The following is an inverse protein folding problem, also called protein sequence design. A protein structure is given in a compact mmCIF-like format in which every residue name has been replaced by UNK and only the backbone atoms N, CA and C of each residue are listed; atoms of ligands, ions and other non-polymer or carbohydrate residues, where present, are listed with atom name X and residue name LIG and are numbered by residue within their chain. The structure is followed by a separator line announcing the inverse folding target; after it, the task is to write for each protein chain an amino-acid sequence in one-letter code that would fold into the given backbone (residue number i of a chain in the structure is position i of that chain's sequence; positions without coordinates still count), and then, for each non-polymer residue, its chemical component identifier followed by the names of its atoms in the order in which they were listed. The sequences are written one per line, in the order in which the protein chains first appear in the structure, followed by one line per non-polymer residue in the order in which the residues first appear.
data_IF_339790407753
#
_entry.id   IF_339790407753
#
_cell.length_a   1.000
_cell.length_b   1.000
_cell.length_c   1.000
_cell.angle_alpha   90.00
_cell.angle_beta   90.00
_cell.angle_gamma   90.00
#
_symmetry.space_group_name_H-M   'P 1'
#
loop_
_entity.id
_entity.type
_entity.pdbx_description
1 polymer ?
#
# COMPACT_ATOMS: atom_id res chain seq x y z
N UNK A 1 58.92 30.18 31.32
CA UNK A 1 58.41 29.68 29.90
C UNK A 1 58.20 28.10 30.11
N UNK A 2 56.32 27.75 29.92
CA UNK A 2 55.91 26.87 30.03
C UNK A 2 55.66 26.10 28.77
N UNK A 3 56.65 25.09 28.72
CA UNK A 3 56.21 23.71 27.61
C UNK A 3 55.64 22.91 27.63
N UNK A 4 54.20 23.27 27.38
CA UNK A 4 53.21 22.25 27.70
C UNK A 4 52.73 21.19 26.64
N UNK A 5 53.30 20.56 26.05
CA UNK A 5 53.12 19.75 24.75
C UNK A 5 52.17 18.77 25.56
N UNK A 6 50.82 19.63 25.43
CA UNK A 6 49.52 18.21 25.73
C UNK A 6 49.04 18.44 24.30
N UNK A 7 49.75 17.85 23.35
CA UNK A 7 48.66 17.42 22.05
C UNK A 7 48.07 16.28 22.14
N UNK A 8 46.81 16.97 22.79
CA UNK A 8 45.65 16.17 22.87
C UNK A 8 44.44 16.57 21.83
N UNK A 9 44.70 16.51 20.40
CA UNK A 9 44.24 16.99 20.03
C UNK A 9 43.23 15.57 19.21
N UNK A 10 42.17 14.86 19.92
CA UNK A 10 40.52 14.51 19.84
C UNK A 10 40.55 13.69 18.02
N UNK A 11 41.13 13.90 17.50
CA UNK A 11 40.92 13.22 15.77
C UNK A 11 41.20 11.47 15.98
N UNK A 12 40.80 11.07 16.96
CA UNK A 12 41.07 9.80 16.86
C UNK A 12 39.79 9.45 16.67
N UNK A 13 39.35 9.68 15.36
CA UNK A 13 38.14 9.32 14.46
C UNK A 13 37.23 8.07 14.76
N UNK A 14 36.29 8.58 15.57
CA UNK A 14 34.77 7.99 16.34
C UNK A 14 34.41 7.19 14.96
N UNK A 15 34.61 6.31 14.59
CA UNK A 15 34.17 5.23 14.03
C UNK A 15 32.48 4.84 14.35
N UNK A 16 31.95 6.22 13.76
CA UNK A 16 30.66 6.59 13.92
C UNK A 16 29.92 5.51 13.53
N UNK A 17 29.37 4.56 14.35
CA UNK A 17 28.58 3.44 14.47
C UNK A 17 27.47 3.62 13.64
N UNK A 18 27.74 2.41 12.57
CA UNK A 18 26.61 1.91 11.39
C UNK A 18 25.38 1.93 12.07
N UNK A 19 25.12 1.81 13.58
CA UNK A 19 23.46 1.49 13.93
C UNK A 19 22.27 2.54 13.74
N UNK A 20 23.20 3.68 13.61
CA UNK A 20 22.17 4.20 13.59
C UNK A 20 21.66 4.43 11.91
N UNK A 21 21.62 3.94 10.95
CA UNK A 21 20.99 3.49 9.63
C UNK A 21 20.02 2.06 10.00
N UNK A 22 20.14 1.52 10.35
CA UNK A 22 19.41 0.11 11.02
C UNK A 22 17.88 0.70 11.40
N UNK A 23 18.38 1.29 12.43
CA UNK A 23 17.15 1.53 13.35
C UNK A 23 15.70 2.39 12.25
N UNK A 24 16.50 3.17 11.56
CA UNK A 24 15.98 4.02 10.50
C UNK A 24 14.83 2.74 9.50
N UNK A 25 15.95 2.47 8.61
CA UNK A 25 15.29 1.07 7.82
C UNK A 25 14.41 0.20 8.21
N UNK A 26 14.76 -0.14 9.57
CA UNK A 26 13.45 -1.03 10.58
C UNK A 26 12.51 -0.23 10.51
N UNK A 27 11.85 0.89 10.83
CA UNK A 27 11.12 2.02 11.35
C UNK A 27 10.22 2.48 10.11
N UNK A 28 11.15 2.64 8.70
CA UNK A 28 10.43 2.63 7.11
C UNK A 28 9.87 1.46 7.05
N UNK A 29 10.30 -0.20 6.88
CA UNK A 29 9.73 -1.49 6.98
C UNK A 29 8.54 -1.42 7.98
N UNK A 30 8.89 -1.09 8.92
CA UNK A 30 7.36 -1.27 10.10
C UNK A 30 6.47 -0.11 9.20
N UNK A 31 6.54 1.19 9.24
CA UNK A 31 5.79 2.09 8.83
C UNK A 31 4.97 1.51 7.57
N UNK A 32 5.57 0.95 6.31
CA UNK A 32 5.43 0.18 4.95
C UNK A 32 4.28 -1.10 5.68
N UNK A 33 4.63 -1.62 6.30
CA UNK A 33 3.88 -3.02 6.82
C UNK A 33 2.61 -2.27 7.30
N UNK A 34 2.89 -1.50 8.11
CA UNK A 34 1.37 -0.99 9.07
C UNK A 34 0.46 -0.04 7.90
N UNK A 35 1.08 0.27 6.86
CA UNK A 35 0.46 0.99 6.04
C UNK A 35 -0.18 -0.17 4.85
N UNK A 36 0.43 -1.21 4.80
CA UNK A 36 0.00 -2.44 4.23
C UNK A 36 -0.94 -2.94 4.65
N UNK A 37 -1.13 -3.08 5.88
CA UNK A 37 -2.37 -3.78 6.76
C UNK A 37 -3.64 -2.54 6.91
N UNK A 38 -3.50 -1.33 6.56
CA UNK A 38 -4.37 -0.60 6.71
C UNK A 38 -4.67 -0.52 5.39
N UNK A 39 -4.13 -0.75 4.20
CA UNK A 39 -4.67 -0.85 2.72
C UNK A 39 -5.42 -2.11 2.45
N UNK A 40 -5.10 -3.25 3.28
CA UNK A 40 -5.68 -4.12 2.85
C UNK A 40 -7.12 -4.27 3.96
N UNK A 41 -7.28 -3.51 5.01
CA UNK A 41 -8.68 -3.64 5.62
C UNK A 41 -9.34 -2.77 4.93
N UNK A 42 -8.66 -1.54 4.46
CA UNK A 42 -9.62 -0.42 3.68
C UNK A 42 -10.38 -1.19 2.40
N UNK A 43 -9.10 -1.82 1.72
CA UNK A 43 -9.46 -2.72 0.43
C UNK A 43 -10.72 -4.19 0.87
N UNK A 44 -10.47 -4.49 2.13
CA UNK A 44 -11.77 -5.61 2.68
C UNK A 44 -13.24 -4.75 3.18
N UNK A 45 -12.78 -3.32 3.65
CA UNK A 45 -13.96 -2.73 3.95
C UNK A 45 -14.84 -2.08 2.55
N UNK A 46 -14.08 -1.53 1.91
CA UNK A 46 -14.75 -1.08 0.16
C UNK A 46 -15.27 -2.46 -0.42
N UNK A 47 -14.73 -3.52 -0.24
CA UNK A 47 -15.00 -4.84 -1.05
C UNK A 47 -16.91 -4.92 -0.02
N UNK A 48 -16.83 -5.11 0.89
CA UNK A 48 -18.45 -5.26 1.91
C UNK A 48 -19.01 -4.15 1.08
N UNK A 49 -18.44 -3.18 1.41
CA UNK A 49 -20.01 -1.73 0.70
C UNK A 49 -20.31 -2.08 -0.83
N UNK A 50 -18.89 -2.30 -1.37
CA UNK A 50 -19.86 -2.65 -3.09
C UNK A 50 -20.42 -3.78 -2.56
N UNK A 51 -20.27 -4.82 -2.06
CA UNK A 51 -21.17 -6.25 -1.77
C UNK A 51 -20.90 -7.18 -3.03
N UNK A 52 -19.30 -6.76 -3.25
CA UNK A 52 -18.32 -7.68 -4.18
C UNK A 52 -18.13 -8.94 -3.57
N UNK A 53 -18.22 -10.26 -4.01
CA UNK A 53 -17.73 -10.90 -3.88
C UNK A 53 -16.21 -11.26 -3.89
N UNK A 54 -15.56 -12.56 -3.65
CA UNK A 54 -14.19 -12.36 -3.99
C UNK A 54 -14.16 -12.84 -5.41
N UNK A 55 -15.12 -13.79 -6.05
CA UNK A 55 -15.33 -14.20 -7.21
C UNK A 55 -15.44 -13.14 -8.23
N UNK A 56 -16.55 -12.62 -7.72
CA UNK A 56 -16.68 -11.12 -8.90
C UNK A 56 -15.88 -9.98 -8.73
N UNK A 57 -15.08 -10.01 -7.58
CA UNK A 57 -13.68 -8.95 -8.02
C UNK A 57 -12.75 -9.51 -8.73
N UNK A 58 -12.27 -11.06 -8.06
CA UNK A 58 -11.56 -11.54 -9.38
C UNK A 58 -11.75 -11.78 -11.13
N UNK A 59 -13.39 -11.52 -11.35
CA UNK A 59 -13.60 -11.59 -12.40
C UNK A 59 -13.25 -9.88 -13.05
N UNK A 60 -13.50 -8.89 -11.89
CA UNK A 60 -13.73 -7.53 -12.57
C UNK A 60 -11.96 -7.25 -12.77
N UNK A 61 -11.58 -7.92 -11.58
CA UNK A 61 -9.67 -7.17 -11.70
C UNK A 61 -9.43 -7.97 -12.67
N UNK A 62 -9.65 -9.04 -13.70
CA UNK A 62 -9.29 -10.11 -14.43
C UNK A 62 -7.71 -10.89 -13.51
N UNK A 63 -8.07 -11.42 -12.34
CA UNK A 63 -7.09 -12.15 -11.71
C UNK A 63 -7.35 -13.29 -11.11
N UNK A 64 -6.67 -14.29 -10.91
CA UNK A 64 -6.88 -15.56 -10.37
C UNK A 64 -7.44 -15.29 -9.09
N UNK A 65 -8.62 -16.58 -8.61
CA UNK A 65 -8.81 -15.75 -7.17
C UNK A 65 -7.90 -16.18 -6.11
N UNK A 66 -7.01 -17.29 -6.58
CA UNK A 66 -5.88 -17.38 -5.29
C UNK A 66 -5.72 -15.96 -4.88
N UNK A 67 -5.01 -15.21 -5.96
CA UNK A 67 -4.20 -13.60 -5.85
C UNK A 67 -5.13 -13.34 -5.42
N UNK A 68 -6.65 -12.94 -5.41
CA UNK A 68 -7.33 -12.05 -4.60
C UNK A 68 -7.81 -12.47 -3.70
N UNK A 69 -7.50 -13.66 -2.89
CA UNK A 69 -7.65 -14.01 -1.58
C UNK A 69 -6.46 -13.96 -0.99
N UNK A 70 -5.62 -14.10 -1.43
CA UNK A 70 -4.01 -13.87 -1.65
C UNK A 70 -3.92 -11.69 -0.70
N UNK A 71 -4.44 -11.61 -1.73
CA UNK A 71 -4.47 -9.60 -1.34
C UNK A 71 -5.26 -9.34 -0.05
N UNK A 72 -6.35 -10.30 -0.25
CA UNK A 72 -7.59 -9.93 0.98
C UNK A 72 -6.92 -10.52 2.65
N UNK A 73 -6.17 -11.03 2.41
CA UNK A 73 -5.34 -12.26 3.40
C UNK A 73 -4.30 -10.98 4.05
N UNK A 74 -3.63 -10.13 3.20
CA UNK A 74 -2.73 -9.26 3.51
C UNK A 74 -1.55 -10.00 3.02
N UNK A 75 -1.02 -10.78 2.41
CA UNK A 75 -0.20 -11.46 1.84
C UNK A 75 0.86 -10.75 1.15
N UNK A 76 2.47 -10.02 1.50
CA UNK A 76 2.91 -9.25 1.45
C UNK A 76 3.80 -9.85 -0.05
N UNK A 77 3.72 -10.54 -0.48
CA UNK A 77 4.03 -11.15 -2.00
C UNK A 77 3.49 -10.73 -3.30
N UNK A 78 2.24 -9.49 -2.48
CA UNK A 78 1.29 -9.38 -4.02
C UNK A 78 1.56 -8.03 -4.60
N UNK A 79 2.07 -8.24 -6.02
CA UNK A 79 2.80 -7.24 -6.54
C UNK A 79 1.88 -5.76 -6.69
N UNK A 80 2.22 -4.90 -6.68
CA UNK A 80 1.82 -3.34 -6.84
C UNK A 80 0.57 -3.52 -7.87
N UNK A 81 0.86 -3.96 -8.97
CA UNK A 81 -0.06 -4.04 -10.06
C UNK A 81 -0.97 -4.62 -9.88
N UNK A 82 -0.78 -5.98 -9.14
CA UNK A 82 -2.15 -6.82 -8.87
C UNK A 82 -3.20 -5.99 -7.65
N UNK A 83 -2.54 -4.68 -7.12
CA UNK A 83 -3.60 -4.17 -6.11
C UNK A 83 -3.82 -3.26 -6.87
N UNK A 84 -3.50 -2.60 -7.62
CA UNK A 84 -4.24 -1.40 -8.69
C UNK A 84 -5.00 -2.07 -9.40
N UNK A 85 -5.38 -3.46 -9.78
CA UNK A 85 -6.16 -3.97 -10.11
C UNK A 85 -7.62 -4.12 -9.32
N UNK A 86 -7.19 -4.86 -8.33
CA UNK A 86 -8.25 -4.73 -7.43
C UNK A 86 -8.84 -3.49 -7.02
N UNK A 87 -7.95 -2.30 -6.71
CA UNK A 87 -9.11 -0.87 -6.66
C UNK A 87 -9.27 -0.01 -7.73
N UNK A 88 -9.21 -0.71 -8.74
CA UNK A 88 -9.99 0.07 -10.35
C UNK A 88 -11.11 -0.75 -10.37
N UNK A 89 -11.28 -2.15 -10.08
CA UNK A 89 -12.21 -3.13 -10.02
C UNK A 89 -13.28 -2.72 -9.05
N UNK A 90 -12.95 -2.12 -7.57
CA UNK A 90 -13.91 -1.66 -6.74
C UNK A 90 -14.44 -0.65 -7.15
N UNK A 91 -13.39 0.08 -7.60
CA UNK A 91 -13.66 1.94 -7.59
C UNK A 91 -15.35 1.89 -9.19
N UNK A 92 -14.62 1.05 -10.00
CA UNK A 92 -16.23 0.57 -10.92
C UNK A 92 -17.07 0.30 -10.46
N UNK A 93 -17.19 -0.36 -9.54
CA UNK A 93 -18.38 -1.40 -8.66
C UNK A 93 -18.58 -0.14 -7.86
N UNK A 94 -17.73 1.03 -6.91
CA UNK A 94 -18.54 1.97 -6.62
C UNK A 94 -19.39 2.46 -7.23
N UNK A 95 -18.89 2.93 -8.69
CA UNK A 95 -19.51 3.90 -9.64
C UNK A 95 -19.81 3.41 -10.46
N UNK A 96 -21.38 2.15 -10.44
CA UNK A 96 -21.81 1.86 -11.66
C UNK A 96 -22.44 2.93 -12.60
N UNK A 97 -22.06 2.87 -13.60
CA UNK A 97 -22.26 4.31 -14.98
C UNK A 97 -22.98 5.71 -14.03
N UNK A 98 -22.74 6.68 -14.37
CA UNK A 98 -23.52 7.75 -14.22
C UNK A 98 -24.43 7.41 -15.63
N UNK A 99 -25.54 6.83 -15.48
CA UNK A 99 -26.40 7.04 -16.52
C UNK A 99 -26.55 8.38 -17.02
N UNK A 100 -25.74 8.59 -17.99
CA UNK A 100 -26.40 9.42 -19.05
C UNK A 100 -28.03 10.14 -19.44
N UNK A 101 -28.05 11.53 -18.33
CA UNK A 101 -29.88 11.56 -18.59
C UNK A 101 -30.22 11.38 -19.85
N UNK A 102 -29.76 11.34 -21.28
CA UNK A 102 -30.08 11.41 -22.20
C UNK A 102 -30.60 9.76 -22.82
N UNK A 103 -30.61 9.10 -21.90
CA UNK A 103 -30.82 7.87 -22.50
C UNK A 103 -32.25 7.34 -21.88
N UNK A 104 -32.58 8.06 -20.70
CA UNK A 104 -34.07 8.28 -20.61
C UNK A 104 -35.05 9.14 -20.92
N UNK A 105 -34.90 9.81 -22.15
CA UNK A 105 -35.89 10.54 -22.75
C UNK A 105 -36.44 9.92 -24.11
N UNK A 106 -35.74 8.86 -24.75
CA UNK A 106 -35.87 8.32 -25.72
C UNK A 106 -37.10 7.10 -25.88
N UNK A 107 -37.70 7.10 -24.68
CA UNK A 107 -38.79 5.73 -24.86
C UNK A 107 -40.03 6.05 -24.31
N UNK A 108 -39.94 7.33 -24.62
CA UNK A 108 -41.28 8.46 -24.76
C UNK A 108 -42.14 8.80 -25.73
N UNK A 109 -41.94 8.45 -26.62
CA UNK A 109 -42.50 9.35 -28.10
C UNK A 109 -43.39 7.79 -28.70
#
# INVERSE_FOLDING_TARGET
MVDFDDENDFMRSKKRSSRMSDWRDEAASIKELLDWNDLVRRINAWRVVCRLSVLELSKRAGLSRPTVTALLHGSAKISIENVQKVLDALDKAAHPKELSIEEVIKGKD
#
